data_IF_226275639756
#
_entry.id   IF_226275639756
#
_cell.length_a   1.000
_cell.length_b   1.000
_cell.length_c   1.000
_cell.angle_alpha   90.00
_cell.angle_beta   90.00
_cell.angle_gamma   90.00
#
_symmetry.space_group_name_H-M   'P 1'
#
loop_
_entity.id
_entity.type
_entity.pdbx_description
1 polymer ?
#
# COMPACT_ATOMS: atom_id res chain seq x y z
N UNK A 1 16.93 6.12 -14.92
CA UNK A 1 17.23 6.04 -13.78
C UNK A 1 15.67 5.22 -12.88
N UNK A 2 15.76 4.09 -12.73
CA UNK A 2 15.05 3.10 -11.82
C UNK A 2 14.63 3.76 -10.67
N UNK A 3 13.17 3.47 -10.47
CA UNK A 3 12.43 4.05 -9.12
C UNK A 3 13.10 3.44 -7.91
N UNK A 4 13.30 3.68 -7.71
CA UNK A 4 13.54 2.66 -5.78
C UNK A 4 12.84 2.48 -5.07
N UNK A 5 11.36 2.97 -4.91
CA UNK A 5 10.29 2.13 -4.49
C UNK A 5 9.34 2.15 -5.28
N UNK A 6 8.52 0.99 -5.80
CA UNK A 6 7.52 0.40 -6.67
C UNK A 6 6.42 0.11 -5.95
N UNK A 7 5.27 0.59 -6.12
CA UNK A 7 3.65 0.15 -5.16
C UNK A 7 2.88 -0.58 -6.80
N UNK A 8 2.25 -1.27 -6.57
CA UNK A 8 1.37 -2.01 -7.20
C UNK A 8 -0.16 -2.33 -6.54
N UNK A 9 -1.15 -1.99 -7.21
CA UNK A 9 -2.29 -2.57 -6.30
C UNK A 9 -3.46 -3.30 -7.54
N UNK A 10 -4.32 -3.53 -6.94
CA UNK A 10 -5.35 -4.82 -7.45
C UNK A 10 -4.12 -6.15 -8.22
N UNK A 11 -3.43 -6.52 -7.35
CA UNK A 11 -2.48 -7.41 -8.27
C UNK A 11 -3.23 -8.63 -8.50
N UNK A 12 -4.26 -8.78 -8.10
CA UNK A 12 -5.22 -9.78 -8.11
C UNK A 12 -4.64 -11.45 -7.88
N UNK A 13 -3.57 -11.13 -7.22
CA UNK A 13 -2.62 -12.15 -6.71
C UNK A 13 -2.62 -13.30 -7.74
N UNK A 14 -2.05 -12.75 -9.06
CA UNK A 14 -1.59 -13.66 -10.13
C UNK A 14 0.27 -14.19 -9.83
N UNK A 15 0.31 -15.16 -9.35
CA UNK A 15 1.86 -15.51 -8.50
C UNK A 15 2.19 -15.88 -9.91
N UNK A 16 2.07 -16.26 -10.91
CA UNK A 16 3.17 -16.49 -11.87
C UNK A 16 3.61 -14.96 -12.20
N UNK A 17 2.86 -14.13 -12.36
CA UNK A 17 3.11 -12.13 -12.67
C UNK A 17 4.20 -11.98 -11.57
N UNK A 18 3.76 -12.37 -10.11
CA UNK A 18 4.29 -11.85 -9.11
C UNK A 18 6.20 -12.73 -9.06
N UNK A 19 6.11 -14.04 -9.33
CA UNK A 19 7.16 -14.76 -9.66
C UNK A 19 8.45 -14.35 -10.39
N UNK A 20 7.06 -13.69 -11.74
CA UNK A 20 8.25 -13.42 -13.51
C UNK A 20 8.57 -11.94 -12.34
N UNK A 21 7.72 -10.86 -12.03
CA UNK A 21 8.23 -9.78 -11.44
C UNK A 21 9.45 -9.73 -10.63
N UNK A 22 9.41 -10.91 -9.52
CA UNK A 22 10.21 -10.97 -8.41
C UNK A 22 11.92 -11.12 -9.45
N UNK A 23 11.94 -12.17 -10.42
CA UNK A 23 12.80 -12.58 -11.24
C UNK A 23 13.42 -11.66 -12.22
N UNK A 24 12.47 -10.88 -12.54
CA UNK A 24 13.11 -9.31 -13.38
C UNK A 24 14.04 -8.43 -12.62
N UNK A 25 12.76 -8.31 -11.36
CA UNK A 25 13.60 -6.71 -10.05
C UNK A 25 14.23 -7.72 -9.22
N UNK A 26 15.02 -8.34 -9.62
CA UNK A 26 15.95 -8.92 -8.45
C UNK A 26 16.93 -8.52 -7.52
N UNK A 27 17.10 -6.99 -7.94
CA UNK A 27 18.16 -6.16 -6.88
C UNK A 27 16.46 -4.88 -6.11
N UNK A 28 15.52 -5.66 -5.90
CA UNK A 28 14.37 -5.69 -5.15
C UNK A 28 14.09 -6.49 -3.94
N UNK A 29 13.26 -6.15 -2.60
CA UNK A 29 12.71 -6.47 -1.69
C UNK A 29 11.33 -6.63 -2.25
N UNK A 30 11.22 -7.29 -2.89
CA UNK A 30 9.06 -7.55 -2.76
C UNK A 30 8.69 -8.23 -1.85
N UNK A 31 7.66 -7.49 -1.77
CA UNK A 31 6.39 -7.83 -0.99
C UNK A 31 4.95 -7.79 -1.43
N UNK A 32 4.59 -9.24 -1.25
CA UNK A 32 3.00 -8.75 -1.88
C UNK A 32 1.90 -9.71 -0.69
N UNK A 33 1.01 -9.19 -0.29
CA UNK A 33 -0.40 -9.60 0.18
C UNK A 33 -1.51 -9.51 -0.47
N UNK A 34 -2.01 -10.75 -0.72
CA UNK A 34 -3.52 -10.95 -0.88
C UNK A 34 -4.44 -10.27 -0.08
N UNK A 35 -5.38 -10.14 -1.39
CA UNK A 35 -6.94 -9.33 -0.94
C UNK A 35 -7.60 -10.14 -0.70
N UNK A 36 -9.03 -9.81 -0.43
CA UNK A 36 -10.25 -10.53 0.64
C UNK A 36 -11.21 -11.04 -0.86
N UNK A 37 -10.21 -10.15 -1.57
CA UNK A 37 -11.39 -10.82 -2.98
C UNK A 37 -10.61 -11.34 -4.54
N UNK A 38 -10.62 -11.75 -5.41
CA UNK A 38 -9.85 -11.63 -6.39
C UNK A 38 -9.46 -11.02 -7.46
N UNK A 39 -9.85 -9.57 -7.16
CA UNK A 39 -8.93 -7.92 -7.92
C UNK A 39 -8.37 -7.67 -7.03
N UNK A 40 -8.61 -8.04 -5.27
CA UNK A 40 -7.22 -7.43 -4.20
C UNK A 40 -5.52 -7.46 -4.73
N UNK A 41 -4.92 -7.63 -3.54
CA UNK A 41 -3.66 -7.82 -3.11
C UNK A 41 -3.10 -6.10 -3.92
N UNK A 42 -2.07 -6.01 -3.11
CA UNK A 42 -0.62 -5.14 -3.17
C UNK A 42 0.30 -5.60 -3.37
N UNK A 43 1.13 -5.16 -4.28
CA UNK A 43 2.90 -5.60 -4.16
C UNK A 43 3.61 -3.93 -3.95
N UNK A 44 4.62 -4.30 -2.80
CA UNK A 44 5.70 -3.13 -2.76
C UNK A 44 7.06 -4.00 -2.94
N UNK A 45 7.88 -3.22 -3.99
CA UNK A 45 9.01 -3.30 -4.08
C UNK A 45 10.08 -1.78 -3.58
N UNK A 46 10.51 -2.70 -3.06
CA UNK A 46 11.85 -1.43 -2.30
C UNK A 46 13.76 -2.14 -2.91
N UNK A 47 14.07 -1.06 -3.55
CA UNK A 47 15.97 -1.30 -3.72
C UNK A 47 16.22 -1.75 -3.03
N UNK A 48 17.47 -2.64 -2.93
CA UNK A 48 17.84 -3.82 -1.55
C UNK A 48 18.80 -2.77 -1.24
N UNK A 49 19.30 -1.65 -1.60
CA UNK A 49 20.20 -0.36 -0.80
C UNK A 49 19.67 0.14 0.14
N UNK A 50 18.03 0.21 -0.32
CA UNK A 50 17.13 1.08 1.08
C UNK A 50 17.66 0.35 2.00
N UNK A 51 17.31 0.92 3.36
CA UNK A 51 17.12 -0.33 4.57
C UNK A 51 14.96 -0.57 4.33
N UNK A 52 14.90 -1.17 4.43
CA UNK A 52 13.13 -1.53 5.10
C UNK A 52 12.54 -2.81 5.81
N UNK A 53 11.97 -2.39 6.62
CA UNK A 53 11.65 -3.54 7.45
C UNK A 53 9.88 -3.64 7.51
N UNK A 54 9.15 -4.90 7.39
CA UNK A 54 7.73 -4.79 7.59
C UNK A 54 7.32 -4.69 8.95
N UNK A 55 5.92 -3.49 9.18
CA UNK A 55 5.93 -3.67 10.63
C UNK A 55 4.88 -4.65 11.10
N UNK A 56 5.10 -5.84 12.16
CA UNK A 56 4.23 -7.61 12.32
C UNK A 56 3.49 -6.93 12.94
N UNK A 57 3.15 -6.16 13.41
CA UNK A 57 1.38 -5.47 13.91
C UNK A 57 0.88 -5.31 12.72
N UNK A 58 0.84 -4.90 11.73
CA UNK A 58 0.20 -5.01 10.62
C UNK A 58 -0.07 -5.97 9.74
N UNK A 59 1.25 -6.98 9.83
CA UNK A 59 1.40 -8.44 8.76
C UNK A 59 0.33 -8.84 8.44
N UNK A 60 -1.39 -8.90 9.05
CA UNK A 60 -2.06 -9.64 8.88
C UNK A 60 -3.35 -8.98 8.26
N UNK A 61 -2.97 -7.84 7.78
CA UNK A 61 -3.89 -6.83 7.03
C UNK A 61 -3.94 -7.20 5.91
N UNK A 62 -5.12 -7.80 5.15
CA UNK A 62 -5.58 -8.20 3.58
C UNK A 62 -5.50 -6.81 2.83
N UNK A 63 -5.14 -6.62 1.71
CA UNK A 63 -5.31 -5.67 0.71
C UNK A 63 -3.99 -4.43 1.33
N UNK A 64 -3.04 -4.67 1.94
CA UNK A 64 -2.25 -3.79 3.01
C UNK A 64 -0.95 -4.06 3.42
N UNK A 65 0.40 -3.30 2.98
CA UNK A 65 1.46 -3.95 3.51
C UNK A 65 1.75 -2.31 4.11
N UNK A 66 2.67 -2.73 5.37
CA UNK A 66 3.17 -1.60 6.20
C UNK A 66 4.62 -1.58 6.43
N UNK A 67 5.71 -0.82 5.97
CA UNK A 67 7.08 -0.64 5.85
C UNK A 67 7.51 0.37 6.64
N UNK A 68 9.08 0.49 7.25
CA UNK A 68 9.56 1.12 7.95
C UNK A 68 10.73 1.06 6.59
N UNK A 69 10.78 2.41 6.40
CA UNK A 69 11.95 2.60 5.31
C UNK A 69 12.97 3.73 5.67
N UNK A 70 13.99 3.59 5.98
CA UNK A 70 15.38 4.68 5.99
C UNK A 70 16.08 3.99 7.29
N UNK A 71 16.71 4.80 8.00
CA UNK A 71 17.57 4.93 9.51
C UNK A 71 17.36 5.79 10.25
N UNK A 72 17.61 5.63 11.47
CA UNK A 72 17.54 7.06 12.72
C UNK A 72 16.31 7.93 12.22
N UNK A 73 16.57 9.59 12.40
CA UNK A 73 15.98 10.16 11.79
C UNK A 73 15.25 10.35 10.70
N UNK A 74 15.53 9.43 9.55
CA UNK A 74 14.80 10.12 8.15
C UNK A 74 13.90 8.69 7.88
N UNK A 75 13.74 8.34 9.14
CA UNK A 75 13.04 6.96 9.23
C UNK A 75 11.41 7.19 8.54
N UNK A 76 10.81 6.46 7.66
CA UNK A 76 9.49 6.74 7.75
C UNK A 76 8.61 5.34 7.40
N UNK A 77 7.16 5.60 7.72
CA UNK A 77 6.28 4.82 7.51
C UNK A 77 6.02 4.32 6.02
N UNK A 78 6.45 3.78 5.10
CA UNK A 78 5.18 3.51 3.71
C UNK A 78 4.26 2.74 4.02
N UNK A 79 2.87 2.89 4.02
CA UNK A 79 1.53 2.05 3.54
C UNK A 79 0.85 2.14 2.70
N UNK A 80 1.18 0.71 1.78
CA UNK A 80 1.20 0.19 0.40
C UNK A 80 -0.70 -0.11 0.69
N UNK A 81 -1.78 0.59 0.25
CA UNK A 81 -3.37 -0.45 0.79
C UNK A 81 -3.93 -0.27 -0.72
N UNK A 82 -4.87 -1.10 -0.81
CA UNK A 82 -5.82 -0.80 -2.01
C UNK A 82 -7.57 -1.73 -1.60
N UNK A 83 -8.58 -0.62 -1.44
CA UNK A 83 -9.30 -0.91 -1.26
C UNK A 83 -11.04 -1.07 -2.78
N UNK A 84 -11.14 -2.19 -2.73
CA UNK A 84 -11.74 -2.74 -3.98
C UNK A 84 -12.93 -1.57 -4.30
N UNK A 85 -13.63 -1.21 -5.25
CA UNK A 85 -14.83 -0.36 -5.41
C UNK A 85 -16.58 -0.58 -4.27
N UNK A 86 -16.55 -2.05 -3.93
CA UNK A 86 -17.57 -2.20 -2.78
C UNK A 86 -16.95 -2.27 -1.68
N UNK A 87 -15.98 -2.53 -1.04
CA UNK A 87 -15.39 -2.48 0.33
C UNK A 87 -15.32 -1.08 0.76
N UNK A 88 -15.83 -1.05 2.44
CA UNK A 88 -15.54 -0.27 3.05
C UNK A 88 -14.41 0.58 3.30
N UNK A 89 -14.11 1.89 3.12
CA UNK A 89 -12.64 2.18 4.26
C UNK A 89 -12.21 1.55 5.42
N UNK A 90 -11.39 1.34 6.45
CA UNK A 90 -11.34 0.70 7.42
C UNK A 90 -10.60 2.39 8.16
N UNK A 91 -11.50 3.27 8.79
CA UNK A 91 -10.83 5.00 8.53
C UNK A 91 -9.82 4.28 9.87
N UNK A 92 -10.55 3.54 10.96
CA UNK A 92 -9.95 3.64 12.25
C UNK A 92 -8.57 2.77 11.86
N UNK A 93 -8.57 2.20 11.05
CA UNK A 93 -7.05 1.39 10.72
C UNK A 93 -6.17 2.72 10.08
N UNK A 94 -6.50 3.51 9.61
CA UNK A 94 -5.40 5.09 9.30
C UNK A 94 -5.22 5.34 10.29
N UNK A 95 -5.82 5.53 11.37
CA UNK A 95 -5.82 6.34 12.87
C UNK A 95 -4.60 5.81 13.84
N UNK A 96 -4.59 4.57 13.18
CA UNK A 96 -3.89 3.53 14.09
C UNK A 96 -2.81 3.35 13.82
N UNK A 97 -2.42 3.59 12.39
CA UNK A 97 -1.12 3.92 11.42
C UNK A 97 -0.65 4.77 11.75
N UNK A 98 -0.95 5.94 11.64
CA UNK A 98 -0.69 7.72 11.86
C UNK A 98 -0.11 7.78 13.61
N UNK A 99 -1.06 6.88 14.70
CA UNK A 99 -0.65 6.87 15.84
C UNK A 99 1.06 6.21 16.16
N UNK A 100 0.99 4.75 14.86
CA UNK A 100 1.99 4.16 14.99
C UNK A 100 3.36 5.00 15.06
N UNK A 101 3.04 5.84 13.24
CA UNK A 101 4.63 6.73 13.48
C UNK A 101 3.79 7.96 12.31
N UNK A 102 3.77 8.99 12.93
CA UNK A 102 3.41 10.15 12.33
C UNK A 102 3.87 10.88 11.01
N UNK A 103 5.17 10.24 10.95
CA UNK A 103 6.09 10.10 9.74
C UNK A 103 5.20 9.13 8.49
N UNK A 104 4.77 9.00 8.19
CA UNK A 104 3.77 7.97 7.36
C UNK A 104 3.49 8.50 5.60
N UNK A 105 3.22 7.76 4.75
CA UNK A 105 2.85 7.84 3.32
C UNK A 105 2.22 6.95 3.18
N UNK A 106 1.43 7.34 2.83
CA UNK A 106 0.00 6.52 2.37
C UNK A 106 0.19 6.45 0.84
N UNK A 107 0.17 5.07 0.46
CA UNK A 107 0.35 5.00 -1.56
C UNK A 107 -0.76 3.93 -1.64
N UNK A 108 -1.70 3.74 -2.92
CA UNK A 108 -2.70 3.08 -2.56
C UNK A 108 -3.64 3.64 -3.77
N UNK A 109 -4.50 2.72 -4.08
CA UNK A 109 -6.00 3.01 -5.06
C UNK A 109 -6.81 2.88 -4.01
N UNK A 110 -7.94 3.99 -3.14
CA UNK A 110 -8.60 3.44 -2.49
C UNK A 110 -10.10 3.19 -2.92
N UNK A 111 -9.99 3.54 -4.19
CA UNK A 111 -11.56 3.58 -5.09
C UNK A 111 -12.19 4.90 -4.35
N UNK A 112 -11.71 5.89 -4.07
CA UNK A 112 -12.53 6.95 -3.10
C UNK A 112 -12.57 7.88 -4.24
N UNK A 113 -13.33 8.78 -4.50
CA UNK A 113 -13.72 9.93 -5.66
C UNK A 113 -14.41 11.08 -4.46
N UNK A 114 -13.48 11.84 -4.43
CA UNK A 114 -14.19 13.33 -3.79
C UNK A 114 -13.77 14.35 -4.81
N UNK A 115 -14.43 15.56 -4.88
CA UNK A 115 -13.77 16.77 -5.66
C UNK A 115 -12.68 17.60 -5.69
N UNK A 116 -12.05 17.04 -4.41
CA UNK A 116 -10.64 17.81 -3.67
C UNK A 116 -9.43 17.40 -4.20
N UNK A 117 -9.53 16.01 -4.92
CA UNK A 117 -8.42 15.46 -5.43
C UNK A 117 -9.14 14.50 -6.43
N UNK A 118 -10.35 14.50 -7.16
CA UNK A 118 -10.60 14.13 -8.91
C UNK A 118 -11.66 15.18 -9.57
N UNK A 119 -11.34 14.48 -10.43
CA UNK A 119 -12.41 15.33 -11.21
C UNK A 119 -13.89 14.65 -11.56
N UNK A 120 -13.50 13.71 -11.07
CA UNK A 120 -14.92 12.29 -10.76
C UNK A 120 -16.39 12.44 -10.32
N UNK A 121 -17.43 12.46 -10.74
CA UNK A 121 -18.16 12.34 -9.62
C UNK A 121 -18.17 11.87 -8.02
N UNK A 122 -18.39 12.10 -7.02
CA UNK A 122 -18.24 11.68 -5.95
C UNK A 122 -18.76 10.84 -5.22
N UNK A 123 -17.88 9.66 -4.37
CA UNK A 123 -18.42 8.44 -4.22
C UNK A 123 -18.80 8.47 -2.47
N UNK A 124 -19.09 7.38 -2.14
CA UNK A 124 -19.92 7.41 -0.26
C UNK A 124 -18.07 7.32 0.35
N UNK A 125 -17.36 6.68 -0.51
CA UNK A 125 -15.95 6.09 -0.14
C UNK A 125 -15.04 7.81 -0.14
N UNK A 126 -15.16 8.40 -0.84
CA UNK A 126 -14.95 9.50 -0.96
C UNK A 126 -15.56 10.69 0.12
N UNK A 127 -16.49 10.54 0.19
CA UNK A 127 -16.75 11.61 1.39
C UNK A 127 -16.56 11.25 2.87
N UNK A 128 -16.76 9.35 3.32
CA UNK A 128 -16.11 9.08 4.33
C UNK A 128 -14.69 9.49 4.56
N UNK A 129 -13.41 9.62 3.65
CA UNK A 129 -12.18 9.76 3.91
C UNK A 129 -11.90 11.25 4.32
N UNK A 130 -13.05 11.95 3.09
CA UNK A 130 -12.58 13.68 3.30
C UNK A 130 -12.57 14.02 4.56
N UNK A 131 -14.31 13.54 5.41
CA UNK A 131 -14.52 13.87 6.71
C UNK A 131 -13.67 13.09 7.99
#
# INVERSE_FOLDING_TARGET
MQPPIVVLNGTHHDENTIKQFISHFFNFHVLSMIGLNVFGGVLIAVHKSIRSQRVAKFNNLPNIIVLEIGSDSDMFQSVTCYSPPAESIPLDLFDRLLQHNPNSIFTGDLNAKHSSWSKSIENQKGRALFN
#
